data_IF_892893610267
#
_entry.id   IF_892893610267
#
_cell.length_a   1.000
_cell.length_b   1.000
_cell.length_c   1.000
_cell.angle_alpha   90.00
_cell.angle_beta   90.00
_cell.angle_gamma   90.00
#
_symmetry.space_group_name_H-M   'P 1'
#
loop_
_entity.id
_entity.type
_entity.pdbx_description
1 polymer ?
#
# COMPACT_ATOMS: atom_id res chain seq x y z
N UNK A 1 -41.15 -6.46 -24.09
CA UNK A 1 -39.92 -7.46 -23.93
C UNK A 1 -38.51 -7.08 -24.86
N UNK A 2 -38.77 -7.45 -26.09
CA UNK A 2 -37.77 -6.92 -27.42
C UNK A 2 -37.60 -5.82 -27.43
N UNK A 3 -38.16 -4.85 -27.24
CA UNK A 3 -38.11 -3.07 -27.50
C UNK A 3 -37.59 -2.82 -26.17
N UNK A 4 -37.79 -2.93 -25.28
CA UNK A 4 -37.30 -2.72 -23.92
C UNK A 4 -35.61 -2.96 -24.10
N UNK A 5 -35.48 -4.01 -23.84
CA UNK A 5 -34.03 -4.41 -24.24
C UNK A 5 -32.88 -3.86 -25.72
N UNK A 6 -33.83 -3.74 -26.48
CA UNK A 6 -32.77 -3.47 -27.68
C UNK A 6 -33.03 -1.78 -27.20
N UNK A 7 -33.65 -0.99 -26.61
CA UNK A 7 -33.27 0.38 -26.07
C UNK A 7 -32.45 0.60 -25.13
N UNK A 8 -32.41 -0.42 -24.23
CA UNK A 8 -31.10 -0.43 -23.16
C UNK A 8 -29.82 -0.93 -23.92
N UNK A 9 -29.78 -1.96 -24.81
CA UNK A 9 -28.43 -2.15 -25.78
C UNK A 9 -28.05 -0.34 -26.37
N UNK A 10 -28.65 -0.27 -27.07
CA UNK A 10 -28.53 0.94 -28.14
C UNK A 10 -28.16 2.29 -27.17
N UNK A 11 -28.77 2.32 -25.90
CA UNK A 11 -28.46 3.35 -24.97
C UNK A 11 -26.67 3.17 -24.57
N UNK A 12 -26.39 1.78 -24.59
CA UNK A 12 -25.64 1.30 -23.55
C UNK A 12 -23.96 1.97 -24.51
N UNK A 13 -24.66 1.28 -26.05
CA UNK A 13 -23.62 1.61 -27.38
C UNK A 13 -23.63 2.75 -27.32
N UNK A 14 -24.28 3.39 -27.33
CA UNK A 14 -24.19 5.34 -28.00
C UNK A 14 -23.07 5.87 -26.29
N UNK A 15 -23.40 5.33 -24.98
CA UNK A 15 -22.70 5.83 -23.78
C UNK A 15 -21.32 5.36 -24.14
N UNK A 16 -20.74 4.03 -24.80
CA UNK A 16 -19.69 3.66 -25.20
C UNK A 16 -18.90 4.76 -26.32
N UNK A 17 -19.93 5.17 -26.92
CA UNK A 17 -19.37 5.24 -28.32
C UNK A 17 -18.45 6.75 -28.28
N UNK A 18 -19.32 7.93 -27.17
CA UNK A 18 -19.29 9.22 -26.70
C UNK A 18 -17.98 9.23 -25.92
N UNK A 19 -17.48 8.26 -25.56
CA UNK A 19 -15.98 8.36 -24.60
C UNK A 19 -15.08 8.85 -25.06
N UNK A 20 -14.67 8.91 -26.52
CA UNK A 20 -13.53 9.51 -26.90
C UNK A 20 -14.01 11.20 -26.99
N UNK A 21 -13.38 11.68 -26.06
CA UNK A 21 -13.08 13.60 -25.97
C UNK A 21 -13.92 13.85 -24.70
N UNK A 22 -14.00 14.10 -23.86
CA UNK A 22 -13.82 14.96 -22.36
C UNK A 22 -13.94 14.94 -21.01
N UNK A 23 -12.85 14.46 -21.15
CA UNK A 23 -11.72 13.51 -19.48
C UNK A 23 -13.12 14.34 -18.13
N UNK A 24 -13.81 15.35 -18.16
CA UNK A 24 -13.98 15.69 -16.56
C UNK A 24 -15.40 15.40 -15.99
N UNK A 25 -16.20 15.50 -17.14
CA UNK A 25 -17.51 15.24 -16.52
C UNK A 25 -18.56 14.34 -16.98
N UNK A 26 -17.93 13.14 -17.88
CA UNK A 26 -18.32 12.02 -18.27
C UNK A 26 -18.03 11.04 -17.01
N UNK A 27 -16.55 11.42 -16.40
CA UNK A 27 -16.66 10.52 -15.60
C UNK A 27 -17.40 10.54 -14.11
N UNK A 28 -17.98 11.72 -13.73
CA UNK A 28 -19.49 11.61 -12.83
C UNK A 28 -20.46 11.44 -12.68
N UNK A 29 -21.06 11.51 -14.29
CA UNK A 29 -21.97 10.96 -14.99
C UNK A 29 -21.83 9.44 -14.59
N UNK A 30 -21.02 8.57 -15.38
CA UNK A 30 -20.73 7.20 -15.26
C UNK A 30 -20.75 6.85 -14.12
N UNK A 31 -20.20 7.31 -12.74
CA UNK A 31 -19.93 6.66 -11.51
C UNK A 31 -21.76 7.06 -10.86
N UNK A 32 -21.92 8.25 -11.15
CA UNK A 32 -23.89 8.22 -10.68
C UNK A 32 -24.52 7.18 -11.06
N UNK A 33 -24.37 6.80 -12.76
CA UNK A 33 -25.08 5.20 -13.39
C UNK A 33 -24.98 4.29 -12.72
N UNK A 34 -23.56 4.12 -12.50
CA UNK A 34 -22.66 3.01 -11.39
C UNK A 34 -23.31 2.78 -10.36
N UNK A 35 -23.24 3.88 -9.64
CA UNK A 35 -23.93 4.00 -8.40
C UNK A 35 -25.86 3.84 -7.68
N UNK A 36 -26.22 4.35 -9.02
CA UNK A 36 -27.55 4.19 -9.21
C UNK A 36 -27.69 2.34 -9.38
N UNK A 37 -27.06 2.07 -9.99
CA UNK A 37 -27.59 0.50 -10.77
C UNK A 37 -26.77 -0.53 -9.20
N UNK A 38 -25.82 0.29 -8.31
CA UNK A 38 -25.65 -0.53 -6.79
C UNK A 38 -26.36 -0.94 -5.95
N UNK A 39 -26.78 0.85 -6.09
CA UNK A 39 -27.86 1.40 -5.20
C UNK A 39 -29.20 0.33 -5.57
N UNK A 40 -29.72 -0.07 -6.65
CA UNK A 40 -30.63 -0.36 -7.50
C UNK A 40 -30.52 -1.98 -6.52
N UNK A 41 -29.41 -2.66 -7.39
CA UNK A 41 -29.02 -4.00 -6.85
C UNK A 41 -29.04 -3.99 -5.35
N UNK A 42 -28.59 -3.20 -4.35
CA UNK A 42 -28.78 -3.36 -2.77
C UNK A 42 -30.07 -3.19 -2.34
N UNK A 43 -31.23 -2.22 -3.03
CA UNK A 43 -32.59 -2.16 -2.53
C UNK A 43 -32.84 -3.13 -3.08
N UNK A 44 -33.28 -3.98 -4.07
CA UNK A 44 -33.09 -5.55 -4.40
C UNK A 44 -33.05 -6.71 -3.83
N UNK A 45 -31.96 -6.17 -3.27
CA UNK A 45 -31.38 -7.72 -2.60
C UNK A 45 -31.56 -7.32 -0.82
N UNK A 46 -32.50 -5.76 -0.05
CA UNK A 46 -32.91 -5.54 0.60
C UNK A 46 -34.58 -6.05 0.82
N UNK A 47 -35.12 -5.60 -0.35
CA UNK A 47 -36.73 -5.99 -0.50
C UNK A 47 -36.78 -7.08 -0.79
N UNK A 48 -36.74 -8.19 0.26
CA UNK A 48 -37.05 -9.57 0.31
C UNK A 48 -38.05 -10.35 -0.58
N UNK A 49 -37.43 -11.20 -1.43
CA UNK A 49 -37.69 -11.29 -3.05
C UNK A 49 -39.01 -12.08 -2.92
N UNK A 50 -40.31 -11.36 -2.75
CA UNK A 50 -41.83 -12.26 -2.77
C UNK A 50 -42.75 -11.61 -3.66
N UNK A 51 -42.39 -11.18 -5.27
CA UNK A 51 -42.93 -10.38 -6.10
C UNK A 51 -42.79 -11.52 -7.61
N UNK A 52 -41.80 -12.38 -7.63
CA UNK A 52 -41.67 -12.85 -8.83
C UNK A 52 -41.38 -14.68 -8.82
N UNK A 53 -42.62 -14.82 -8.51
CA UNK A 53 -42.77 -16.77 -8.33
C UNK A 53 -42.30 -17.38 -9.65
N UNK A 54 -41.41 -17.30 -10.27
CA UNK A 54 -40.99 -17.86 -11.53
C UNK A 54 -39.75 -18.05 -11.66
N UNK A 55 -39.36 -19.39 -11.57
CA UNK A 55 -37.83 -19.78 -11.49
C UNK A 55 -36.69 -19.95 -13.04
N UNK A 56 -37.28 -19.45 -13.87
CA UNK A 56 -36.71 -18.54 -14.78
C UNK A 56 -36.25 -17.68 -15.02
N UNK A 57 -36.30 -16.65 -13.90
CA UNK A 57 -35.59 -15.45 -13.87
C UNK A 57 -34.50 -15.53 -12.70
N UNK A 58 -34.74 -16.64 -11.43
CA UNK A 58 -33.32 -16.74 -10.88
C UNK A 58 -32.20 -17.88 -10.93
N UNK A 59 -32.62 -18.13 -12.60
CA UNK A 59 -30.97 -18.32 -13.33
C UNK A 59 -30.38 -18.00 -13.90
N UNK A 60 -31.51 -17.01 -15.04
CA UNK A 60 -30.87 -15.91 -15.61
C UNK A 60 -30.00 -14.75 -14.96
N UNK A 61 -30.66 -14.41 -13.38
CA UNK A 61 -30.02 -13.37 -12.34
C UNK A 61 -28.94 -14.39 -11.63
N UNK A 62 -29.00 -15.63 -11.41
CA UNK A 62 -27.61 -16.66 -11.01
C UNK A 62 -26.59 -16.12 -12.08
N UNK A 63 -26.66 -16.47 -13.43
CA UNK A 63 -25.53 -15.97 -14.54
C UNK A 63 -25.39 -14.83 -14.67
N UNK A 64 -25.86 -13.65 -14.32
CA UNK A 64 -25.64 -11.99 -14.62
C UNK A 64 -25.03 -12.02 -13.21
N UNK A 65 -25.65 -12.41 -12.26
CA UNK A 65 -24.31 -12.45 -10.90
C UNK A 65 -23.27 -12.92 -10.74
N UNK A 66 -23.40 -14.07 -11.50
CA UNK A 66 -21.90 -14.41 -11.65
C UNK A 66 -20.57 -13.61 -12.69
N UNK A 67 -21.74 -13.47 -14.01
CA UNK A 67 -20.57 -12.56 -15.31
C UNK A 67 -20.83 -11.47 -14.54
N UNK A 68 -21.57 -10.54 -13.25
CA UNK A 68 -21.26 -9.21 -13.36
C UNK A 68 -20.02 -9.81 -11.92
N UNK A 69 -20.15 -10.22 -10.84
CA UNK A 69 -18.73 -10.68 -10.20
C UNK A 69 -17.51 -10.89 -10.67
N UNK A 70 -17.27 -11.94 -12.23
CA UNK A 70 -16.21 -12.16 -12.55
C UNK A 70 -15.62 -11.04 -13.53
N UNK A 71 -16.75 -10.32 -13.81
CA UNK A 71 -16.35 -8.71 -14.57
C UNK A 71 -16.29 -7.34 -13.56
N UNK A 72 -16.50 -7.41 -12.24
CA UNK A 72 -16.29 -6.57 -11.16
C UNK A 72 -14.92 -7.04 -11.20
N UNK A 73 -14.38 -8.05 -10.32
CA UNK A 73 -12.93 -8.91 -10.38
C UNK A 73 -12.06 -8.27 -11.50
N UNK A 74 -12.17 -8.48 -12.17
CA UNK A 74 -11.40 -8.33 -13.44
C UNK A 74 -11.43 -6.78 -13.73
N UNK A 75 -12.63 -5.94 -13.64
CA UNK A 75 -12.69 -4.46 -14.12
C UNK A 75 -12.37 -3.94 -13.18
N UNK A 76 -12.11 -4.39 -11.79
CA UNK A 76 -11.67 -3.03 -10.47
C UNK A 76 -10.08 -3.59 -10.62
N UNK A 77 -9.78 -4.77 -10.90
CA UNK A 77 -7.98 -4.96 -10.85
C UNK A 77 -7.41 -4.41 -12.81
N UNK A 78 -8.58 -3.78 -13.42
CA UNK A 78 -7.76 -3.30 -14.78
C UNK A 78 -8.04 -1.55 -14.81
N UNK A 79 -9.62 -1.74 -14.28
CA UNK A 79 -9.72 0.00 -14.48
C UNK A 79 -8.79 0.74 -13.38
N UNK A 80 -7.97 0.62 -12.33
CA UNK A 80 -7.23 1.48 -11.39
C UNK A 80 -6.05 0.83 -11.40
N UNK A 81 -5.12 1.03 -12.49
CA UNK A 81 -3.35 0.26 -12.55
C UNK A 81 -3.20 -0.85 -12.13
N UNK A 82 -4.13 -1.53 -11.90
CA UNK A 82 -3.53 -2.75 -11.29
C UNK A 82 -2.46 -2.74 -10.02
N UNK A 83 -3.09 -3.80 -8.95
CA UNK A 83 -2.19 -4.49 -7.27
C UNK A 83 -1.35 -3.54 -7.04
N UNK A 84 0.13 -4.15 -8.19
CA UNK A 84 1.40 -3.58 -8.28
C UNK A 84 1.48 -2.55 -8.18
N UNK A 85 1.24 -1.13 -9.16
CA UNK A 85 1.40 0.12 -9.01
C UNK A 85 0.52 0.36 -7.47
N UNK A 86 -0.27 0.05 -6.88
CA UNK A 86 -0.65 0.09 -5.45
C UNK A 86 0.04 0.09 -4.81
N UNK A 87 0.48 -0.82 -4.50
CA UNK A 87 1.58 -1.84 -3.65
C UNK A 87 2.87 -0.85 -3.89
N UNK A 88 3.12 -0.47 -4.98
CA UNK A 88 4.78 0.06 -5.08
C UNK A 88 4.25 1.90 -4.67
N UNK A 89 2.81 2.24 -4.81
CA UNK A 89 2.59 3.35 -3.93
C UNK A 89 2.59 3.71 -2.60
N UNK A 90 2.00 2.50 -1.70
CA UNK A 90 1.96 2.36 -0.38
C UNK A 90 3.34 2.34 0.02
N UNK A 91 4.57 1.20 -0.02
CA UNK A 91 5.71 1.45 -0.16
C UNK A 91 6.74 3.22 -0.04
N UNK A 92 6.13 3.58 -0.97
CA UNK A 92 6.71 5.16 -1.50
C UNK A 92 5.96 6.03 -0.67
N UNK A 93 4.72 6.06 -0.36
CA UNK A 93 4.31 7.18 0.35
C UNK A 93 4.75 7.08 2.02
N UNK A 94 5.17 5.94 2.84
CA UNK A 94 5.71 4.84 3.28
C UNK A 94 6.99 5.32 3.56
N UNK A 95 7.69 5.64 2.85
CA UNK A 95 8.97 5.81 2.57
C UNK A 95 9.43 7.92 2.88
N UNK A 96 8.46 8.33 2.02
CA UNK A 96 8.49 9.62 2.47
C UNK A 96 7.95 9.92 4.03
N UNK A 97 7.39 9.34 4.23
CA UNK A 97 6.77 9.54 5.84
C UNK A 97 8.08 9.32 6.59
N UNK A 98 8.78 8.22 6.81
CA UNK A 98 9.99 7.86 7.34
C UNK A 98 11.28 8.67 6.91
N UNK A 99 11.05 9.00 5.69
CA UNK A 99 12.87 10.36 5.53
C UNK A 99 11.99 11.92 6.24
N UNK A 100 10.88 12.03 5.90
CA UNK A 100 10.63 13.17 7.13
C UNK A 100 10.60 13.16 8.74
N UNK A 101 10.33 11.76 9.13
CA UNK A 101 10.69 11.62 10.24
C UNK A 101 12.16 11.15 11.17
N UNK A 102 13.08 11.31 9.81
CA UNK A 102 14.40 10.90 10.18
C UNK A 102 15.01 12.06 10.12
N UNK A 103 14.46 13.39 9.46
CA UNK A 103 14.89 14.49 9.44
C UNK A 103 14.36 14.92 10.43
N UNK A 104 13.43 15.18 11.11
CA UNK A 104 12.89 15.68 11.83
C UNK A 104 13.37 15.25 13.44
N UNK A 105 14.04 14.13 13.73
CA UNK A 105 14.75 13.42 14.69
C UNK A 105 15.91 13.83 14.57
N UNK A 106 16.49 14.27 13.22
CA UNK A 106 18.03 15.31 13.32
C UNK A 106 17.68 16.14 13.56
N UNK A 107 17.02 16.99 12.84
CA UNK A 107 16.39 18.53 13.65
C UNK A 107 16.59 18.59 14.96
N UNK A 108 15.28 18.09 15.51
CA UNK A 108 15.18 18.13 16.94
C UNK A 108 16.59 17.67 17.75
N UNK A 109 17.63 16.96 17.31
CA UNK A 109 19.19 16.23 18.05
C UNK A 109 20.00 17.67 17.81
N UNK A 110 19.75 18.28 16.15
CA UNK A 110 20.67 19.80 16.37
C UNK A 110 20.35 20.99 16.82
N UNK A 111 19.18 21.09 17.23
CA UNK A 111 18.32 22.25 18.13
C UNK A 111 18.65 21.92 19.47
N UNK A 112 18.63 20.58 20.11
CA UNK A 112 18.60 20.32 21.28
C UNK A 112 20.48 20.79 21.64
N UNK A 113 21.16 20.15 21.29
CA UNK A 113 22.80 20.26 21.05
C UNK A 113 23.20 21.50 21.44
N UNK A 114 22.25 22.70 20.09
CA UNK A 114 22.59 24.37 20.13
C UNK A 114 22.32 24.70 21.75
N UNK A 115 21.16 24.04 22.44
CA UNK A 115 20.95 24.76 23.65
C UNK A 115 22.33 24.93 24.86
N UNK A 116 22.47 25.93 25.83
CA UNK A 116 23.12 26.03 26.53
C UNK A 116 22.83 25.65 27.88
N UNK A 117 23.51 24.67 28.23
CA UNK A 117 23.47 23.95 29.79
C UNK A 117 24.22 24.97 30.84
N UNK A 118 23.07 24.97 32.18
CA UNK A 118 23.96 25.80 33.28
C UNK A 118 25.10 25.85 33.44
N UNK A 119 25.56 24.50 33.72
CA UNK A 119 27.22 25.07 34.07
C UNK A 119 28.47 25.16 33.09
N UNK A 120 28.21 25.80 31.80
CA UNK A 120 29.20 26.59 31.17
C UNK A 120 29.54 28.20 31.20
N UNK A 121 29.82 28.18 33.01
CA UNK A 121 30.07 29.32 33.83
C UNK A 121 30.61 29.32 35.00
N UNK A 122 31.51 28.67 35.66
CA UNK A 122 32.22 28.91 37.08
C UNK A 122 33.89 29.00 36.20
N UNK A 123 34.14 29.59 36.06
CA UNK A 123 35.78 30.43 36.09
C UNK A 123 35.30 31.95 36.52
N UNK A 124 34.92 32.50 37.61
CA UNK A 124 35.18 33.54 38.18
C UNK A 124 33.97 34.09 39.31
N UNK A 125 34.63 33.51 40.75
CA UNK A 125 34.26 33.86 41.94
C UNK A 125 32.69 34.75 41.83
N UNK A 126 31.66 34.31 42.74
CA UNK A 126 30.83 34.68 43.76
C UNK A 126 29.48 34.52 43.66
N UNK A 127 28.97 33.64 44.97
CA UNK A 127 27.41 33.57 45.85
C UNK A 127 26.56 33.09 44.82
N UNK A 128 26.42 31.19 45.41
CA UNK A 128 25.14 31.08 44.74
C UNK A 128 24.07 31.76 44.42
N UNK A 129 22.83 32.16 44.66
CA UNK A 129 21.49 31.44 43.76
C UNK A 129 21.48 30.97 42.65
N UNK A 130 20.90 29.77 43.25
CA UNK A 130 20.73 28.84 41.98
C UNK A 130 19.46 29.21 41.46
N UNK A 131 19.58 29.86 40.18
CA UNK A 131 18.59 29.84 38.82
C UNK A 131 17.88 29.13 38.65
N UNK A 132 16.72 28.30 39.82
CA UNK A 132 16.19 27.07 39.27
C UNK A 132 15.09 27.57 37.88
N UNK A 133 14.87 28.79 38.23
CA UNK A 133 13.60 29.35 36.75
C UNK A 133 14.39 29.04 35.11
N UNK A 134 15.75 29.22 34.98
CA UNK A 134 16.36 29.25 34.20
C UNK A 134 16.43 27.78 33.25
N UNK A 135 16.77 26.29 34.29
CA UNK A 135 17.02 25.19 34.17
C UNK A 135 15.34 24.98 33.81
N UNK A 136 14.49 25.10 34.42
CA UNK A 136 13.00 24.76 33.82
C UNK A 136 12.88 25.24 32.61
N UNK A 137 13.33 27.07 32.43
CA UNK A 137 12.57 27.23 31.29
C UNK A 137 13.93 26.41 30.05
N UNK A 138 14.86 25.82 29.93
CA UNK A 138 15.43 24.90 29.05
C UNK A 138 14.86 23.94 28.62
N UNK A 139 14.05 23.11 29.73
CA UNK A 139 13.47 21.89 29.95
C UNK A 139 11.83 21.99 28.97
N UNK A 140 11.51 23.12 29.49
CA UNK A 140 10.39 23.41 28.97
C UNK A 140 10.72 23.44 27.45
N UNK A 141 11.70 24.41 26.97
CA UNK A 141 12.03 24.84 25.50
C UNK A 141 12.33 23.55 24.69
N UNK A 142 12.89 22.29 25.66
CA UNK A 142 13.37 21.29 24.96
C UNK A 142 11.58 20.20 24.44
N UNK A 143 11.21 20.65 25.88
CA UNK A 143 9.30 19.98 25.07
C UNK A 143 8.76 20.60 24.02
N UNK A 144 8.99 21.53 23.91
CA UNK A 144 8.32 22.90 23.13
C UNK A 144 8.53 22.79 21.73
N UNK A 145 10.25 22.17 21.64
CA UNK A 145 10.78 21.88 20.72
C UNK A 145 10.37 21.11 19.72
N UNK A 146 10.32 19.38 20.60
CA UNK A 146 9.89 18.30 20.51
C UNK A 146 8.22 18.24 19.78
N UNK A 147 7.70 19.00 20.22
CA UNK A 147 6.48 19.01 19.95
C UNK A 147 6.06 19.88 18.52
N UNK A 148 7.13 20.84 17.89
CA UNK A 148 7.03 21.42 17.17
C UNK A 148 8.06 20.99 15.99
N UNK A 149 9.02 20.22 16.28
CA UNK A 149 9.68 19.18 15.36
C UNK A 149 8.70 18.01 15.55
N UNK A 150 9.15 17.04 16.01
CA UNK A 150 8.78 15.80 16.18
C UNK A 150 7.15 15.33 16.05
N UNK A 151 6.55 16.06 16.78
CA UNK A 151 4.92 15.80 17.12
C UNK A 151 4.19 16.12 15.79
N UNK A 152 4.48 17.71 15.05
CA UNK A 152 3.88 19.19 14.52
C UNK A 152 4.22 18.18 12.90
N UNK A 153 4.11 16.66 12.57
CA UNK A 153 3.92 15.96 11.30
C UNK A 153 2.36 16.04 11.12
N UNK A 154 2.32 16.42 9.81
CA UNK A 154 1.00 16.49 9.38
C UNK A 154 0.57 15.26 9.32
N UNK A 155 -0.60 14.88 9.77
CA UNK A 155 -1.56 13.50 10.42
C UNK A 155 -1.01 13.01 12.08
N UNK A 156 -0.33 13.64 12.70
CA UNK A 156 0.04 13.07 14.21
C UNK A 156 -1.02 12.54 14.92
N UNK A 157 -1.88 13.99 14.97
CA UNK A 157 -3.09 13.42 16.03
C UNK A 157 -4.06 12.47 15.40
N UNK A 158 -3.85 11.79 14.18
CA UNK A 158 -4.85 11.05 13.34
C UNK A 158 -4.35 9.42 13.13
N UNK A 159 -2.78 9.73 13.35
CA UNK A 159 -2.23 8.23 13.28
C UNK A 159 -1.64 7.99 14.58
N UNK A 160 -1.53 8.61 15.37
CA UNK A 160 -0.70 8.06 16.51
C UNK A 160 -1.88 8.84 17.48
N UNK A 161 -2.12 9.89 17.53
CA UNK A 161 -2.93 10.34 18.70
C UNK A 161 -2.04 10.17 19.98
N UNK A 162 -0.94 9.81 20.29
CA UNK A 162 -0.81 9.44 22.05
C UNK A 162 -0.35 10.83 22.33
N UNK A 163 -0.40 10.81 23.53
CA UNK A 163 0.14 11.94 24.64
C UNK A 163 1.58 11.57 24.57
N UNK A 164 2.31 12.88 25.06
CA UNK A 164 3.89 13.39 24.90
C UNK A 164 4.89 12.88 25.67
N UNK A 165 3.86 11.97 26.77
CA UNK A 165 4.83 10.64 27.69
C UNK A 165 4.58 9.96 26.76
N UNK A 166 4.22 9.58 26.38
CA UNK A 166 3.81 8.11 25.32
C UNK A 166 4.53 7.54 24.24
N UNK A 167 4.47 8.96 23.36
CA UNK A 167 5.41 9.08 22.19
C UNK A 167 6.97 9.26 22.64
N UNK A 168 7.60 10.31 23.48
CA UNK A 168 8.79 10.02 23.77
C UNK A 168 9.27 8.84 24.65
N UNK A 169 8.27 7.93 25.12
CA UNK A 169 8.94 6.58 26.01
C UNK A 169 8.72 5.65 24.88
N UNK A 170 8.15 5.48 23.86
CA UNK A 170 7.95 4.91 22.38
C UNK A 170 9.57 5.13 21.71
N UNK A 171 9.96 6.45 21.45
CA UNK A 171 10.90 6.84 20.53
C UNK A 171 12.25 6.87 21.56
N UNK A 172 12.40 7.38 22.65
CA UNK A 172 13.52 7.34 23.16
C UNK A 172 13.43 7.03 24.62
N UNK A 173 12.93 6.01 25.08
CA UNK A 173 12.07 5.03 25.92
C UNK A 173 12.05 6.07 27.63
N UNK A 174 11.85 5.23 28.61
CA UNK A 174 11.33 5.40 29.62
C UNK A 174 11.89 6.98 30.41
N UNK A 175 13.68 6.76 30.39
CA UNK A 175 14.71 7.32 30.85
C UNK A 175 14.81 8.80 30.44
N UNK A 176 14.35 8.90 28.81
CA UNK A 176 14.24 10.04 28.05
C UNK A 176 12.62 10.97 28.90
N UNK A 177 11.56 9.83 28.42
CA UNK A 177 10.26 10.50 29.33
C UNK A 177 10.41 10.97 30.89
N UNK A 178 11.07 9.94 31.42
CA UNK A 178 10.98 10.64 33.04
C UNK A 178 12.15 11.87 32.96
N UNK A 179 13.25 11.78 32.17
CA UNK A 179 13.56 13.29 32.16
C UNK A 179 12.99 14.48 31.86
N UNK A 180 12.33 14.18 30.93
CA UNK A 180 11.58 15.27 30.23
C UNK A 180 10.42 16.11 30.68
N UNK A 181 9.58 14.80 31.97
CA UNK A 181 8.66 15.17 32.58
C UNK A 181 9.08 15.82 34.16
N UNK A 182 9.84 14.96 35.07
CA UNK A 182 9.93 14.88 35.99
C UNK A 182 10.81 15.88 36.38
N UNK A 183 11.78 16.06 35.16
CA UNK A 183 13.27 17.16 35.88
C UNK A 183 12.70 18.56 36.00
N UNK A 184 13.71 19.03 37.02
CA UNK A 184 13.83 20.18 37.05
C UNK A 184 15.32 21.05 36.71
N UNK A 185 16.10 20.72 35.90
CA UNK A 185 17.29 20.86 35.30
C UNK A 185 17.57 20.46 34.11
N UNK A 186 18.00 20.78 33.09
CA UNK A 186 18.77 20.04 31.90
C UNK A 186 20.43 20.52 32.30
N UNK A 187 20.83 19.25 32.88
CA UNK A 187 22.30 18.93 33.18
C UNK A 187 22.87 18.50 31.82
N UNK A 188 24.15 18.46 31.58
CA UNK A 188 25.16 18.39 30.37
C UNK A 188 24.99 17.03 30.33
N UNK A 189 25.30 15.94 31.01
CA UNK A 189 24.76 14.49 30.59
C UNK A 189 23.39 14.03 29.94
N UNK A 190 22.38 14.91 30.80
CA UNK A 190 21.07 15.06 30.31
C UNK A 190 20.82 15.57 29.11
N UNK A 191 21.50 16.37 28.60
CA UNK A 191 21.94 16.94 26.91
C UNK A 191 21.90 15.80 26.35
N UNK A 192 23.48 15.58 26.23
CA UNK A 192 23.62 14.18 25.59
C UNK A 192 23.36 12.84 25.41
N UNK A 193 22.29 12.37 26.85
CA UNK A 193 21.58 11.63 26.80
C UNK A 193 20.42 12.04 26.05
N UNK A 194 19.44 12.79 25.45
CA UNK A 194 18.71 13.23 24.75
C UNK A 194 18.70 13.03 22.81
N UNK A 195 19.95 14.11 22.91
CA UNK A 195 20.53 13.84 21.54
C UNK A 195 21.27 12.46 21.43
N UNK A 196 21.36 12.03 21.80
CA UNK A 196 21.68 10.40 21.57
C UNK A 196 20.50 9.78 21.49
N UNK A 197 19.95 9.60 21.89
CA UNK A 197 18.13 9.07 21.80
C UNK A 197 17.55 9.35 20.37
N UNK A 198 17.53 10.57 20.44
CA UNK A 198 16.79 11.90 18.90
C UNK A 198 17.72 10.76 17.82
N UNK A 199 19.54 10.99 17.53
CA UNK A 199 20.23 10.76 16.84
C UNK A 199 20.21 8.78 16.40
N UNK A 200 19.81 7.99 17.71
CA UNK A 200 19.37 6.67 17.68
C UNK A 200 17.69 6.20 16.91
N UNK A 201 17.08 7.12 17.46
CA UNK A 201 15.30 7.62 16.44
C UNK A 201 15.97 7.67 15.21
N UNK A 202 16.44 8.73 14.60
CA UNK A 202 16.93 9.08 13.56
C UNK A 202 17.91 7.93 12.60
N UNK A 203 18.48 7.29 13.18
CA UNK A 203 19.03 6.44 12.62
C UNK A 203 18.16 4.81 12.30
N UNK A 204 17.65 4.49 13.58
CA UNK A 204 16.24 3.50 13.19
C UNK A 204 15.61 3.90 11.98
N UNK A 205 15.16 4.82 12.06
CA UNK A 205 14.39 5.38 10.51
C UNK A 205 15.11 5.18 9.02
N UNK A 206 16.78 5.46 9.35
CA UNK A 206 17.82 5.22 8.22
C UNK A 206 17.59 3.59 7.70
N UNK A 207 17.60 2.77 8.87
CA UNK A 207 17.29 1.24 8.54
C UNK A 207 16.06 0.62 7.94
N UNK A 208 15.17 1.34 8.21
CA UNK A 208 13.67 0.80 7.93
C UNK A 208 13.80 1.48 6.48
N UNK A 209 14.49 2.65 6.12
CA UNK A 209 14.48 3.38 4.64
C UNK A 209 15.23 1.96 3.85
N UNK A 210 16.42 2.06 4.46
CA UNK A 210 17.02 0.62 3.55
C UNK A 210 16.48 -0.66 3.02
N UNK A 211 15.11 -1.36 3.94
CA UNK A 211 14.43 -2.36 4.07
C UNK A 211 12.77 -1.82 3.24
N UNK A 212 12.49 -0.85 3.11
CA UNK A 212 11.79 -0.38 2.31
C UNK A 212 12.04 0.01 0.81
N UNK A 213 13.84 0.23 0.61
CA UNK A 213 14.00 0.77 -0.62
C UNK A 213 14.30 -0.64 -1.38
N UNK A 214 14.33 -1.78 -0.69
CA UNK A 214 14.94 -3.12 -1.35
C UNK A 214 13.14 -3.59 -1.62
N UNK A 215 12.31 -3.55 -0.63
CA UNK A 215 10.78 -3.76 -1.23
C UNK A 215 10.73 -2.74 -2.32
N UNK A 216 10.80 -1.69 -2.58
CA UNK A 216 10.12 -1.34 -3.79
C UNK A 216 11.17 -1.32 -5.17
N UNK A 217 11.79 -1.67 -5.02
CA UNK A 217 13.39 -2.80 -5.87
C UNK A 217 12.77 -3.79 -6.60
N UNK A 218 12.41 -4.52 -5.27
CA UNK A 218 11.99 -6.09 -5.56
C UNK A 218 9.73 -5.83 -6.11
N UNK A 219 9.01 -4.65 -5.93
CA UNK A 219 8.11 -4.64 -6.63
C UNK A 219 8.47 -4.18 -7.87
N UNK A 220 9.32 -3.15 -8.54
CA UNK A 220 9.41 -2.79 -9.70
C UNK A 220 9.59 -4.09 -10.68
N UNK A 221 11.18 -5.19 -10.44
CA UNK A 221 11.41 -6.11 -11.18
C UNK A 221 10.32 -6.76 -11.13
N UNK A 222 9.28 -7.62 -10.09
CA UNK A 222 8.15 -8.34 -9.99
C UNK A 222 7.26 -7.58 -11.37
N UNK A 223 6.59 -6.12 -11.55
CA UNK A 223 6.76 -5.71 -12.26
C UNK A 223 6.84 -5.53 -13.99
N UNK A 224 8.01 -5.58 -13.69
CA UNK A 224 8.73 -5.15 -15.14
C UNK A 224 8.39 -6.81 -15.52
N UNK A 225 8.79 -8.38 -15.05
CA UNK A 225 8.90 -9.32 -15.07
C UNK A 225 7.18 -10.37 -16.09
N UNK A 226 6.19 -9.31 -14.96
CA UNK A 226 4.78 -9.64 -15.19
C UNK A 226 4.11 -9.26 -16.09
N UNK A 227 4.69 -7.73 -16.56
CA UNK A 227 4.44 -6.82 -17.60
C UNK A 227 3.96 -7.93 -19.01
N UNK A 228 4.78 -8.65 -19.97
CA UNK A 228 5.21 -9.23 -20.34
C UNK A 228 3.98 -10.16 -20.32
N UNK A 229 3.98 -10.84 -19.17
CA UNK A 229 2.76 -12.14 -19.33
C UNK A 229 1.55 -12.16 -19.08
N UNK A 230 1.51 -10.70 -18.61
CA UNK A 230 -0.10 -9.95 -18.73
C UNK A 230 -0.17 -9.43 -19.89
N UNK A 231 0.43 -8.66 -20.69
CA UNK A 231 0.70 -8.37 -22.15
C UNK A 231 -0.06 -10.26 -23.13
N UNK A 232 1.07 -11.32 -23.19
CA UNK A 232 0.39 -11.98 -23.20
C UNK A 232 -1.28 -12.79 -23.12
N UNK A 233 -1.37 -12.70 -21.94
CA UNK A 233 -2.64 -12.99 -21.87
C UNK A 233 -4.04 -12.37 -21.86
N UNK A 234 -3.50 -10.86 -22.02
CA UNK A 234 -4.62 -10.02 -22.76
C UNK A 234 -4.52 -10.48 -24.45
N UNK A 235 -3.75 -10.62 -24.86
CA UNK A 235 -3.66 -10.88 -26.60
C UNK A 235 -4.45 -11.97 -26.74
N UNK A 236 -4.01 -13.30 -25.77
CA UNK A 236 -4.85 -14.30 -26.01
C UNK A 236 -5.72 -14.20 -25.51
N UNK A 237 -6.61 -13.81 -24.91
CA UNK A 237 -7.95 -13.42 -24.32
C UNK A 237 -8.88 -12.79 -25.35
N UNK A 238 -8.18 -11.90 -26.47
CA UNK A 238 -8.68 -11.64 -27.98
C UNK A 238 -8.56 -12.49 -28.99
N UNK A 239 -7.98 -13.71 -28.86
CA UNK A 239 -8.05 -14.86 -29.48
C UNK A 239 -8.40 -15.86 -29.28
N UNK A 240 -9.84 -16.35 -30.90
CA UNK A 240 -9.87 -17.34 -30.82
C UNK A 240 -9.30 -18.56 -31.03
N UNK A 241 -9.17 -19.29 -30.01
CA UNK A 241 -7.96 -20.42 -29.89
C UNK A 241 -8.23 -21.69 -31.02
N UNK A 242 -9.81 -22.10 -31.08
CA UNK A 242 -10.50 -22.91 -31.78
C UNK A 242 -9.74 -22.38 -33.64
N UNK A 243 -9.75 -21.20 -33.86
CA UNK A 243 -9.36 -20.82 -35.22
C UNK A 243 -8.46 -20.99 -35.77
N UNK A 244 -7.03 -21.11 -34.68
CA UNK A 244 -5.54 -21.42 -34.95
C UNK A 244 -5.32 -22.20 -35.79
N UNK A 245 -4.06 -22.10 -36.42
CA UNK A 245 -3.67 -23.35 -36.76
C UNK A 245 -2.84 -24.17 -36.33
N UNK A 246 -2.45 -25.69 -36.29
CA UNK A 246 -2.00 -26.37 -35.19
C UNK A 246 -0.53 -25.53 -35.11
N UNK A 247 -0.20 -25.46 -36.12
CA UNK A 247 1.10 -24.81 -35.72
C UNK A 247 1.77 -23.68 -34.86
N UNK A 248 -0.07 -22.97 -34.84
CA UNK A 248 0.26 -21.46 -34.05
C UNK A 248 -0.05 -21.87 -32.28
N UNK A 249 -0.74 -23.33 -32.46
CA UNK A 249 -1.32 -23.97 -31.30
C UNK A 249 0.02 -24.37 -30.30
N UNK A 250 1.26 -24.84 -30.49
CA UNK A 250 2.37 -24.78 -30.27
C UNK A 250 3.08 -24.09 -29.90
N UNK A 251 2.94 -23.38 -31.06
CA UNK A 251 3.52 -22.09 -30.54
C UNK A 251 3.12 -21.44 -29.16
N UNK A 252 1.94 -21.48 -29.49
CA UNK A 252 1.31 -20.93 -28.22
C UNK A 252 1.24 -21.95 -26.45
N UNK A 253 1.17 -23.51 -27.17
CA UNK A 253 2.00 -24.04 -25.63
C UNK A 253 3.18 -23.61 -25.17
N UNK A 254 4.38 -23.42 -25.96
CA UNK A 254 5.53 -22.62 -25.50
C UNK A 254 5.64 -22.05 -24.70
N UNK A 255 5.13 -20.72 -25.61
CA UNK A 255 5.10 -19.33 -25.05
C UNK A 255 4.76 -19.62 -23.59
N UNK A 256 3.42 -20.19 -23.63
CA UNK A 256 2.65 -20.56 -22.21
C UNK A 256 3.67 -20.95 -20.78
N UNK A 257 4.49 -22.09 -21.73
CA UNK A 257 5.11 -22.94 -20.58
C UNK A 257 6.37 -21.87 -20.26
N UNK A 258 7.06 -21.01 -21.28
CA UNK A 258 8.17 -19.86 -20.37
C UNK A 258 7.48 -19.07 -19.48
N UNK A 259 6.25 -18.29 -19.84
CA UNK A 259 5.88 -17.51 -18.93
C UNK A 259 5.75 -18.32 -17.48
N UNK A 260 4.89 -19.82 -17.67
CA UNK A 260 4.68 -20.28 -16.27
C UNK A 260 5.81 -20.19 -15.23
N UNK A 261 7.09 -20.70 -16.42
CA UNK A 261 8.87 -20.76 -15.77
C UNK A 261 8.91 -19.81 -14.85
N UNK A 262 8.69 -18.03 -15.76
CA UNK A 262 9.14 -16.89 -15.33
C UNK A 262 8.13 -16.61 -13.99
N UNK A 263 6.82 -16.70 -13.85
CA UNK A 263 6.26 -16.74 -12.70
C UNK A 263 6.41 -17.42 -11.89
N UNK A 264 6.65 -18.75 -12.13
CA UNK A 264 7.52 -19.94 -10.69
C UNK A 264 8.60 -19.44 -10.22
N UNK A 265 9.55 -18.72 -11.47
CA UNK A 265 10.93 -18.45 -11.19
C UNK A 265 10.63 -16.73 -9.75
N UNK A 266 9.64 -15.73 -10.28
CA UNK A 266 9.14 -14.92 -9.37
C UNK A 266 8.51 -15.10 -8.01
N UNK A 267 7.79 -16.12 -8.33
CA UNK A 267 7.39 -16.43 -6.18
C UNK A 267 8.79 -16.99 -5.89
N UNK A 268 9.98 -17.75 -6.30
CA UNK A 268 10.54 -17.73 -5.49
C UNK A 268 11.23 -16.99 -5.26
N UNK A 269 12.08 -15.77 -5.96
CA UNK A 269 13.30 -14.50 -6.01
C UNK A 269 12.13 -13.50 -4.87
N UNK A 270 10.60 -13.79 -5.03
CA UNK A 270 10.04 -12.98 -4.08
C UNK A 270 10.01 -13.47 -2.68
N UNK A 271 10.22 -14.53 -2.56
CA UNK A 271 9.94 -15.32 -1.31
C UNK A 271 11.61 -14.75 -0.40
N UNK A 272 12.43 -15.12 -1.47
CA UNK A 272 13.73 -15.18 -0.93
C UNK A 272 13.91 -13.70 -0.36
N UNK A 273 13.59 -12.46 -1.21
CA UNK A 273 13.63 -11.02 -1.16
C UNK A 273 13.03 -10.60 0.50
N UNK A 274 11.56 -10.90 0.16
CA UNK A 274 10.93 -10.64 1.46
C UNK A 274 11.58 -11.41 3.19
N UNK A 275 12.28 -12.85 3.05
CA UNK A 275 13.38 -12.84 3.76
C UNK A 275 14.59 -12.11 4.38
N UNK A 276 14.97 -11.24 3.31
CA UNK A 276 16.05 -10.17 3.44
C UNK A 276 15.61 -8.82 3.98
N UNK A 277 14.26 -8.29 3.81
CA UNK A 277 13.78 -7.28 4.05
C UNK A 277 13.23 -7.56 5.74
N UNK A 278 12.63 -9.13 5.97
CA UNK A 278 12.15 -9.24 7.38
C UNK A 278 13.15 -8.95 8.21
N UNK A 279 14.59 -9.77 8.04
CA UNK A 279 15.81 -9.69 8.83
C UNK A 279 16.36 -8.64 8.70
N UNK A 280 15.90 -7.58 7.99
CA UNK A 280 16.39 -5.95 8.07
C UNK A 280 15.37 -5.28 8.77
N UNK A 281 13.95 -5.13 8.57
CA UNK A 281 13.27 -4.53 9.86
C UNK A 281 13.08 -5.21 11.12
N UNK A 282 13.18 -6.22 11.28
CA UNK A 282 12.84 -7.31 12.55
C UNK A 282 13.62 -7.10 14.01
N UNK A 283 14.35 -5.92 13.58
CA UNK A 283 15.72 -5.41 14.74
C UNK A 283 14.45 -5.15 15.93
N UNK A 284 13.43 -4.97 15.86
CA UNK A 284 12.10 -4.18 16.96
C UNK A 284 11.08 -4.23 16.76
N UNK A 285 10.64 -5.11 16.30
CA UNK A 285 9.28 -5.54 15.69
C UNK A 285 8.83 -7.15 15.02
N UNK A 286 7.58 -7.56 16.23
CA UNK A 286 7.40 -8.99 15.79
C UNK A 286 6.36 -8.91 14.77
N UNK A 287 6.22 -8.13 13.96
CA UNK A 287 5.38 -7.35 12.54
C UNK A 287 6.24 -8.07 11.59
N UNK A 288 5.99 -8.97 10.75
CA UNK A 288 6.35 -9.02 9.32
C UNK A 288 5.82 -8.03 8.28
N UNK A 289 7.41 -7.71 7.86
CA UNK A 289 7.20 -5.98 6.93
C UNK A 289 6.20 -5.77 6.19
N UNK A 290 5.54 -6.96 6.01
CA UNK A 290 4.46 -7.03 4.43
C UNK A 290 2.96 -6.43 5.03
N UNK A 291 2.55 -7.32 6.01
CA UNK A 291 1.58 -7.18 6.69
C UNK A 291 1.19 -5.38 7.56
N UNK A 292 2.79 -4.53 7.69
CA UNK A 292 2.66 -3.35 7.99
C UNK A 292 2.47 -2.56 6.53
N UNK A 293 3.25 -2.79 5.80
CA UNK A 293 3.41 -1.93 4.17
C UNK A 293 1.85 -2.13 3.37
N UNK A 294 1.43 -3.25 4.02
CA UNK A 294 0.19 -3.07 3.36
C UNK A 294 -1.17 -3.32 3.61
N UNK A 295 -1.27 -3.19 4.93
CA UNK A 295 -2.00 -3.58 5.97
C UNK A 295 -3.61 -2.62 5.10
N UNK A 296 -3.20 -1.56 4.41
CA UNK A 296 -4.84 -1.05 3.94
C UNK A 296 -5.03 -1.53 2.64
N UNK A 297 -4.63 -2.83 1.95
CA UNK A 297 -4.67 -3.07 0.28
C UNK A 297 -5.54 -4.09 1.18
N UNK A 298 -5.91 -4.95 0.06
CA UNK A 298 -6.95 -6.09 0.00
C UNK A 298 -6.15 -7.66 0.38
N UNK A 299 -4.90 -7.41 -0.09
CA UNK A 299 -3.79 -8.42 0.16
C UNK A 299 -2.41 -7.76 1.00
N UNK A 300 -1.70 -8.52 1.84
CA UNK A 300 -0.73 -8.46 2.32
C UNK A 300 0.23 -9.00 1.29
N UNK A 301 0.30 -9.64 0.57
CA UNK A 301 1.42 -10.22 -0.60
C UNK A 301 0.96 -9.80 -2.07
N UNK A 302 1.23 -8.48 -2.51
CA UNK A 302 0.61 -8.29 -4.17
C UNK A 302 0.91 -8.93 -4.45
N UNK A 303 2.29 -9.17 -5.33
CA UNK A 303 3.28 -10.24 -5.97
C UNK A 303 2.89 -11.34 -6.26
N UNK A 304 2.74 -12.10 -5.34
CA UNK A 304 2.48 -13.20 -5.06
C UNK A 304 1.02 -13.49 -5.04
N UNK A 305 0.07 -12.34 -4.88
CA UNK A 305 -1.15 -12.52 -5.71
C UNK A 305 -1.58 -12.49 -6.95
N UNK A 306 -0.58 -11.56 -7.64
CA UNK A 306 -0.76 -11.48 -9.43
C UNK A 306 -0.24 -12.24 -9.36
N UNK A 307 1.14 -12.96 -9.49
CA UNK A 307 1.82 -13.98 -9.84
C UNK A 307 0.86 -15.17 -10.00
N UNK A 308 0.08 -15.85 -8.63
CA UNK A 308 -0.52 -16.72 -8.75
C UNK A 308 -2.35 -16.67 -9.82
N UNK A 309 -2.43 -15.57 -10.17
CA UNK A 309 -3.46 -15.44 -10.78
C UNK A 309 -3.09 -15.58 -12.31
N UNK A 310 -2.04 -15.49 -12.06
CA UNK A 310 -1.31 -14.91 -13.69
C UNK A 310 -0.81 -16.94 -13.80
N UNK A 311 -0.34 -17.35 -12.58
CA UNK A 311 -0.75 -18.77 -12.98
C UNK A 311 -1.88 -19.65 -13.33
N UNK A 312 -2.76 -19.57 -12.68
CA UNK A 312 -3.81 -19.79 -12.53
C UNK A 312 -4.24 -19.67 -14.43
N UNK A 313 -4.61 -18.20 -14.91
CA UNK A 313 -4.54 -18.14 -16.25
C UNK A 313 -4.26 -18.74 -17.22
N UNK A 314 -2.67 -18.68 -17.16
CA UNK A 314 -1.86 -19.72 -18.17
C UNK A 314 -1.86 -21.26 -18.44
N UNK A 315 -2.57 -22.04 -17.24
CA UNK A 315 -3.14 -23.01 -16.60
C UNK A 315 -4.29 -23.54 -17.45
N UNK A 316 -5.33 -22.49 -17.27
CA UNK A 316 -6.62 -22.23 -17.85
C UNK A 316 -6.37 -22.39 -19.60
N UNK A 317 -5.66 -21.78 -19.84
CA UNK A 317 -5.27 -20.82 -21.30
C UNK A 317 -4.30 -22.88 -22.11
N UNK A 318 -3.76 -23.29 -21.26
CA UNK A 318 -3.14 -24.52 -22.19
C UNK A 318 -4.10 -25.33 -21.55
N UNK A 319 -4.90 -25.57 -21.16
CA UNK A 319 -6.34 -26.37 -20.71
C UNK A 319 -6.80 -26.45 -22.00
N UNK A 320 -7.15 -25.52 -22.60
CA UNK A 320 -8.60 -24.65 -23.48
C UNK A 320 -7.41 -25.50 -24.75
N UNK A 321 -6.40 -24.59 -25.19
CA UNK A 321 -5.18 -25.35 -26.24
C UNK A 321 -5.25 -26.75 -26.56
N UNK A 322 -5.23 -27.73 -25.70
CA UNK A 322 -5.23 -28.93 -25.32
C UNK A 322 -6.39 -29.45 -25.71
N UNK A 323 -8.00 -29.08 -25.66
CA UNK A 323 -9.05 -29.57 -26.22
C UNK A 323 -8.74 -29.00 -27.48
N UNK A 324 -8.45 -27.47 -28.22
CA UNK A 324 -8.51 -27.06 -29.36
C UNK A 324 -7.78 -28.59 -30.16
N UNK A 325 -6.45 -28.79 -30.45
CA UNK A 325 -5.87 -29.61 -30.68
C UNK A 325 -6.25 -30.59 -30.48
N UNK A 326 -7.09 -31.69 -29.62
CA UNK A 326 -8.19 -32.89 -29.94
C UNK A 326 -9.05 -32.53 -30.14
N UNK A 327 -9.70 -31.34 -31.04
CA UNK A 327 -10.93 -31.52 -31.53
C UNK A 327 -10.63 -31.81 -32.83
N UNK A 328 -11.25 -32.69 -33.80
CA UNK A 328 -11.81 -33.02 -35.48
C UNK A 328 -12.33 -31.81 -35.98
N UNK A 329 -10.60 -31.50 -37.05
CA UNK A 329 -11.23 -29.70 -37.96
C UNK A 329 -11.88 -30.79 -38.85
#
# INVERSE_FOLDING_TARGET
>A
MSESASRVRREIQLLTITSSGKDGILRREILSIFFLVIVFVVLAIQNDVSIWGDASVGSLYRDAITIVSIEMDIVAKTASGGLLPIALNAVRDEKDHIETEQEMFQEFAEKIQSLSTTNQSIMGVKTQTVNISSGNCVLMQVRDTYRETVMSTPNFDCEYGESFHEHVAAEFGDGAASLLINGHHLSEPGKRFLVQQASQSARKRGHLLGGHTIEERSLQEAKSVLKPVQKFLTDIEQTDLFDLSLSRLISLDTELRTYRECCETLINERQQAMNVVNRRIEADSKTIAQEYLYRNLSVNFPVLSVTLDCISTLENIRSMIIQAVCQPR
#
